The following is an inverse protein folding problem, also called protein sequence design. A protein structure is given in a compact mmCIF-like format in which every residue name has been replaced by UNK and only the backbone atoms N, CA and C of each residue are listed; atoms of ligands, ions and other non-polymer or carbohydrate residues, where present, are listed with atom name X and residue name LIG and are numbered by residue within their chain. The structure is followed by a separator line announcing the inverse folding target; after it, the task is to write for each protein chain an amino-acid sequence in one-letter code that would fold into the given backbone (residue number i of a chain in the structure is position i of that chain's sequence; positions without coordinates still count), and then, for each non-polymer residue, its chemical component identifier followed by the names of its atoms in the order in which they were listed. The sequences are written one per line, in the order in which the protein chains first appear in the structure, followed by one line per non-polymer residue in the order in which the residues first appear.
data_IF_698296542362
#
_entry.id   IF_698296542362
#
_cell.length_a   1.000
_cell.length_b   1.000
_cell.length_c   1.000
_cell.angle_alpha   90.00
_cell.angle_beta   90.00
_cell.angle_gamma   90.00
#
_symmetry.space_group_name_H-M   'P 1'
#
loop_
_entity.id
_entity.type
_entity.pdbx_description
1 polymer ?
#
# COMPACT_ATOMS: atom_id res chain seq x y z
N UNK A 1 8.92 14.13 5.72
CA UNK A 1 9.86 13.43 5.91
C UNK A 1 9.20 12.00 4.78
N UNK A 2 10.18 11.91 3.77
CA UNK A 2 10.22 10.55 2.32
C UNK A 2 9.71 9.83 3.01
N UNK A 3 8.81 8.42 2.99
CA UNK A 3 8.44 7.33 3.77
C UNK A 3 9.55 6.54 2.95
N UNK A 4 10.18 5.88 3.38
CA UNK A 4 10.49 4.92 2.30
C UNK A 4 9.68 4.12 1.95
N UNK A 5 10.14 3.59 0.48
CA UNK A 5 9.13 2.91 -0.27
C UNK A 5 8.53 1.81 0.15
N UNK A 6 7.55 1.10 -0.20
CA UNK A 6 6.99 -0.11 0.42
C UNK A 6 7.65 -1.70 -0.50
N UNK A 7 7.90 -2.90 0.15
CA UNK A 7 8.91 -3.49 -0.72
C UNK A 7 7.62 -4.79 -0.71
N UNK A 8 8.01 -6.07 -1.92
CA UNK A 8 7.26 -6.97 -2.16
C UNK A 8 6.77 -8.02 -1.00
N UNK A 9 6.05 -8.02 -0.07
CA UNK A 9 5.49 -9.20 1.14
C UNK A 9 5.08 -7.60 2.56
N UNK A 10 5.43 -6.75 2.38
CA UNK A 10 5.45 -5.95 3.46
C UNK A 10 3.38 -5.86 3.28
N UNK A 11 2.76 -5.69 4.67
CA UNK A 11 1.49 -5.88 5.16
C UNK A 11 1.05 -4.19 5.52
N UNK A 12 0.19 -3.51 4.50
CA UNK A 12 -0.11 -2.25 4.88
C UNK A 12 -1.85 -1.90 5.20
N UNK A 13 -2.18 -0.99 5.78
CA UNK A 13 -3.42 -0.73 5.53
C UNK A 13 -4.00 0.44 4.83
N UNK A 14 -5.04 0.45 4.31
CA UNK A 14 -5.30 1.63 3.50
C UNK A 14 -6.24 2.11 4.06
N UNK A 15 -6.50 3.76 3.25
CA UNK A 15 -7.30 4.66 3.44
C UNK A 15 -8.81 4.12 2.73
N UNK A 16 -9.80 4.44 3.59
CA UNK A 16 -10.98 4.44 2.64
C UNK A 16 -11.04 4.87 1.39
N UNK A 17 -12.20 4.07 1.22
CA UNK A 17 -12.08 4.69 -0.91
C UNK A 17 -13.02 5.68 -0.58
N UNK A 18 -12.98 6.67 -2.01
CA UNK A 18 -14.12 7.64 -2.10
C UNK A 18 -15.62 7.38 -1.60
N UNK A 19 -16.21 6.32 -1.40
CA UNK A 19 -17.24 6.17 -1.25
C UNK A 19 -17.54 5.74 0.73
N UNK A 20 -16.35 6.17 0.95
CA UNK A 20 -16.11 5.92 2.50
C UNK A 20 -16.57 4.53 3.19
N UNK A 21 -16.24 3.87 1.98
CA UNK A 21 -16.40 2.28 2.20
C UNK A 21 -15.06 1.77 3.11
N UNK A 22 -15.12 1.30 4.18
CA UNK A 22 -13.79 0.22 5.11
C UNK A 22 -13.00 -0.78 3.67
N UNK A 23 -11.52 -0.26 3.87
CA UNK A 23 -11.06 -1.44 3.19
C UNK A 23 -10.47 -2.26 4.04
N UNK A 24 -10.52 -3.29 4.46
CA UNK A 24 -10.43 -3.79 5.74
C UNK A 24 -9.43 -5.07 5.05
N UNK A 25 -7.87 -4.38 5.41
CA UNK A 25 -6.69 -4.91 5.23
C UNK A 25 -6.84 -5.74 6.48
N UNK A 26 -5.38 -6.56 6.33
CA UNK A 26 -4.08 -5.79 6.11
C UNK A 26 -3.82 -6.29 4.45
N UNK A 27 -3.21 -6.06 3.83
CA UNK A 27 -3.04 -6.02 2.49
C UNK A 27 -1.34 -6.54 2.04
N UNK A 28 -1.52 -7.26 1.32
CA UNK A 28 0.14 -7.69 1.43
C UNK A 28 0.81 -7.05 -0.08
N UNK A 29 1.69 -6.38 -0.02
CA UNK A 29 2.51 -5.11 -1.44
C UNK A 29 3.16 -6.42 -2.46
N UNK A 30 2.42 -6.78 -3.72
CA UNK A 30 2.94 -7.78 -4.30
C UNK A 30 3.91 -7.58 -5.24
N UNK A 31 3.98 -5.89 -5.81
CA UNK A 31 5.28 -5.22 -6.33
C UNK A 31 5.14 -3.69 -6.35
N UNK A 32 6.33 -2.78 -6.40
CA UNK A 32 5.81 -1.66 -7.02
C UNK A 32 5.51 -1.91 -8.31
N UNK A 33 4.83 -0.53 -8.72
CA UNK A 33 4.76 -0.79 -10.19
C UNK A 33 5.44 0.58 -10.44
N UNK A 34 6.10 0.80 -12.06
CA UNK A 34 6.88 1.49 -12.56
C UNK A 34 6.31 2.85 -12.35
N UNK A 35 6.58 3.99 -12.11
CA UNK A 35 6.53 5.28 -11.65
C UNK A 35 5.59 6.10 -12.76
N UNK A 36 4.62 6.55 -13.10
CA UNK A 36 3.57 7.19 -13.98
C UNK A 36 4.46 8.55 -13.86
N UNK A 37 4.25 9.56 -15.16
CA UNK A 37 4.93 10.63 -15.65
C UNK A 37 4.24 11.54 -14.51
N UNK A 38 3.73 11.05 -13.34
CA UNK A 38 3.30 12.13 -12.30
C UNK A 38 4.21 12.20 -11.23
N UNK A 39 5.53 10.81 -11.41
CA UNK A 39 6.39 10.96 -10.00
C UNK A 39 5.88 10.47 -8.57
N UNK A 40 4.34 9.78 -8.94
CA UNK A 40 3.69 9.15 -7.48
C UNK A 40 4.12 7.57 -7.79
N UNK A 41 4.55 7.29 -6.72
CA UNK A 41 4.74 5.61 -6.42
C UNK A 41 3.26 4.83 -6.10
N UNK A 42 3.71 4.28 -7.01
CA UNK A 42 2.30 2.97 -6.73
C UNK A 42 2.33 1.50 -6.98
N UNK A 43 1.74 1.12 -6.11
CA UNK A 43 1.99 -0.25 -5.22
C UNK A 43 0.77 -1.43 -5.65
N UNK A 44 0.83 -2.52 -6.37
CA UNK A 44 0.08 -3.22 -6.06
C UNK A 44 0.17 -3.93 -4.81
N UNK A 45 -1.22 -4.43 -4.41
CA UNK A 45 -1.15 -4.85 -3.06
C UNK A 45 -2.55 -5.69 -3.25
N UNK A 46 -2.23 -7.17 -2.40
CA UNK A 46 -3.51 -8.09 -2.08
C UNK A 46 -4.12 -8.43 -0.77
N UNK A 47 -5.55 -8.33 -1.17
CA UNK A 47 -6.32 -8.13 0.20
C UNK A 47 -6.46 -9.48 0.61
N UNK A 48 -7.02 -10.16 1.87
CA UNK A 48 -7.31 -11.12 2.50
C UNK A 48 -8.46 -11.86 1.79
N UNK A 49 -8.91 -11.48 0.30
CA UNK A 49 -10.02 -12.06 -0.39
C UNK A 49 -9.23 -12.22 -1.55
N UNK A 50 -7.77 -11.81 -1.49
CA UNK A 50 -7.05 -12.89 -2.61
C UNK A 50 -7.31 -11.92 -3.69
N UNK A 51 -8.16 -10.52 -3.77
CA UNK A 51 -8.49 -9.50 -4.81
C UNK A 51 -7.00 -8.83 -5.08
N UNK A 52 -6.75 -8.68 -6.20
CA UNK A 52 -5.14 -7.25 -5.77
C UNK A 52 -6.24 -6.11 -6.76
N UNK A 53 -5.23 -5.26 -5.79
CA UNK A 53 -5.50 -3.98 -6.13
C UNK A 53 -4.11 -2.62 -6.20
N UNK A 54 -4.45 -1.83 -7.29
CA UNK A 54 -3.19 -0.70 -7.60
C UNK A 54 -3.24 0.08 -6.77
N UNK A 55 -2.58 0.85 -5.81
CA UNK A 55 -3.21 1.51 -4.78
C UNK A 55 -2.19 2.73 -4.96
N UNK A 56 -1.80 4.19 -4.61
CA UNK A 56 -0.93 5.28 -4.78
C UNK A 56 -0.12 5.51 -3.05
N UNK A 57 0.57 5.96 -3.03
CA UNK A 57 1.75 5.71 -1.93
C UNK A 57 0.47 6.72 -0.74
N UNK A 58 -0.14 7.46 -0.96
CA UNK A 58 -1.00 8.30 -0.46
C UNK A 58 -2.03 7.44 0.09
N UNK A 59 -2.65 5.97 -0.48
CA UNK A 59 -3.62 5.72 -0.04
C UNK A 59 -3.21 4.69 1.51
N UNK A 60 -2.20 4.44 1.52
CA UNK A 60 -1.16 3.81 2.06
C UNK A 60 -1.04 4.19 3.91
N UNK A 61 -1.84 4.32 4.64
CA UNK A 61 -1.67 4.29 6.26
C UNK A 61 -0.82 4.06 6.36
N UNK A 62 0.06 5.00 7.15
CA UNK A 62 1.28 4.61 7.83
C UNK A 62 0.90 3.95 9.32
N UNK A 63 0.24 3.01 9.27
CA UNK A 63 0.18 2.20 10.13
C UNK A 63 1.42 1.73 11.03
N UNK A 64 3.10 2.78 11.12
CA UNK A 64 4.03 2.24 11.54
C UNK A 64 4.52 0.75 10.95
N UNK A 65 4.10 0.68 9.81
CA UNK A 65 4.91 -0.57 9.06
C UNK A 65 6.38 -1.36 10.08
N UNK A 66 6.14 -2.16 10.83
CA UNK A 66 6.73 -2.73 11.65
C UNK A 66 8.54 -2.22 11.69
N UNK A 67 8.86 -1.62 13.02
CA UNK A 67 10.51 -1.51 12.75
C UNK A 67 11.03 -2.97 12.98
N UNK A 68 10.86 -3.29 11.89
CA UNK A 68 11.87 -5.13 11.97
C UNK A 68 13.43 -4.02 11.09
N UNK A 69 13.95 -3.74 12.22
CA UNK A 69 15.18 -3.34 11.83
C UNK A 69 16.14 -4.54 13.06
N UNK A 70 16.29 -5.74 12.66
CA UNK A 70 16.64 -6.81 13.11
C UNK A 70 18.51 -6.11 12.84
#
# INVERSE_FOLDING_TARGET
MAQAPYKPGDLVNLTPDFANQPRVGPFEVIRMMPSRDNAEEQYRVRGPSGQERAVGDHEIVVESASVAKG
#
